data_IF_744775231367
#
_entry.id   IF_744775231367
#
_cell.length_a   1.000
_cell.length_b   1.000
_cell.length_c   1.000
_cell.angle_alpha   90.00
_cell.angle_beta   90.00
_cell.angle_gamma   90.00
#
_symmetry.space_group_name_H-M   'P 1'
#
loop_
_entity.id
_entity.type
_entity.pdbx_description
1 polymer ?
#
# COMPACT_ATOMS: atom_id res chain seq x y z
N UNK A 1 -32.91 143.56 -42.84
CA UNK A 1 -32.07 142.39 -42.98
C UNK A 1 -32.06 141.77 -41.34
N UNK A 2 -32.28 140.33 -41.45
CA UNK A 2 -32.52 139.60 -40.12
C UNK A 2 -31.34 139.59 -38.99
N UNK A 3 -31.05 139.72 -38.05
CA UNK A 3 -30.08 139.41 -37.00
C UNK A 3 -30.94 138.87 -35.58
N UNK A 4 -31.51 137.45 -35.43
CA UNK A 4 -30.37 136.67 -35.20
C UNK A 4 -30.11 136.17 -33.66
N UNK A 5 -29.93 137.54 -32.74
CA UNK A 5 -29.72 137.51 -31.73
C UNK A 5 -30.75 136.50 -30.73
N UNK A 6 -31.84 136.46 -30.74
CA UNK A 6 -32.72 136.35 -30.04
C UNK A 6 -33.15 135.03 -30.12
N UNK A 7 -33.06 134.03 -30.73
CA UNK A 7 -33.20 132.85 -31.21
C UNK A 7 -32.24 132.09 -30.22
N UNK A 8 -30.88 132.49 -29.83
CA UNK A 8 -29.99 131.34 -29.90
C UNK A 8 -29.63 131.38 -27.82
N UNK A 9 -30.72 132.37 -27.22
CA UNK A 9 -30.86 131.98 -26.24
C UNK A 9 -31.56 131.13 -25.28
N UNK A 10 -32.76 130.96 -25.96
CA UNK A 10 -33.99 130.00 -25.69
C UNK A 10 -33.78 128.36 -25.63
N UNK A 11 -32.93 128.04 -27.08
CA UNK A 11 -32.46 126.98 -27.15
C UNK A 11 -31.25 126.41 -26.28
N UNK A 12 -30.37 126.93 -26.05
CA UNK A 12 -29.26 126.91 -24.65
C UNK A 12 -30.09 126.29 -23.34
N UNK A 13 -31.40 127.09 -22.80
CA UNK A 13 -31.97 126.91 -21.66
C UNK A 13 -32.46 125.37 -21.45
N UNK A 14 -33.31 125.33 -23.04
CA UNK A 14 -33.63 124.29 -23.20
C UNK A 14 -32.80 122.44 -22.60
N UNK A 15 -31.63 122.92 -23.51
CA UNK A 15 -31.09 121.94 -23.58
C UNK A 15 -30.61 121.65 -21.89
N UNK A 16 -29.91 122.57 -21.39
CA UNK A 16 -29.77 122.43 -19.94
C UNK A 16 -30.74 121.42 -18.80
N UNK A 17 -31.66 121.81 -19.05
CA UNK A 17 -33.19 121.41 -18.16
C UNK A 17 -33.65 119.87 -18.59
N UNK A 18 -33.34 119.66 -19.86
CA UNK A 18 -33.21 117.67 -20.89
C UNK A 18 -31.62 117.38 -19.60
N UNK A 19 -30.76 117.45 -19.45
CA UNK A 19 -29.83 117.26 -19.34
C UNK A 19 -29.69 116.74 -17.41
N UNK A 20 -30.37 117.69 -16.98
CA UNK A 20 -30.71 117.78 -15.56
C UNK A 20 -31.77 116.59 -15.22
N UNK A 21 -32.69 116.73 -16.11
CA UNK A 21 -34.17 115.24 -15.84
C UNK A 21 -33.21 113.75 -16.35
N UNK A 22 -32.17 113.80 -16.90
CA UNK A 22 -31.44 112.70 -17.57
C UNK A 22 -30.62 112.02 -16.36
N UNK A 23 -30.05 113.27 -15.82
CA UNK A 23 -29.15 112.83 -14.86
C UNK A 23 -30.15 112.25 -13.72
N UNK A 24 -31.03 112.22 -13.36
CA UNK A 24 -32.17 112.26 -12.25
C UNK A 24 -32.72 110.87 -13.06
N UNK A 25 -32.68 110.56 -13.60
CA UNK A 25 -33.56 109.24 -14.29
C UNK A 25 -32.29 108.04 -14.12
N UNK A 26 -31.24 108.77 -14.52
CA UNK A 26 -29.35 107.79 -14.65
C UNK A 26 -29.62 107.13 -12.69
N UNK A 27 -30.02 108.30 -11.96
CA UNK A 27 -29.46 107.80 -10.68
C UNK A 27 -30.22 106.93 -9.93
N UNK A 28 -31.79 107.16 -10.46
CA UNK A 28 -32.86 105.96 -9.91
C UNK A 28 -32.62 104.92 -10.29
N UNK A 29 -32.37 104.71 -11.71
CA UNK A 29 -32.27 103.34 -12.54
C UNK A 29 -31.21 102.61 -11.36
N UNK A 30 -29.87 103.03 -11.14
CA UNK A 30 -28.57 102.34 -10.49
C UNK A 30 -29.18 102.31 -9.33
N UNK A 31 -30.17 102.84 -8.41
CA UNK A 31 -30.42 102.55 -7.36
C UNK A 31 -31.23 101.35 -7.48
N UNK A 32 -31.81 101.33 -8.33
CA UNK A 32 -32.98 99.72 -8.40
C UNK A 32 -32.39 98.65 -8.74
N UNK A 33 -31.20 98.71 -9.51
CA UNK A 33 -30.52 97.31 -9.89
C UNK A 33 -29.58 96.94 -8.90
N UNK A 34 -29.92 97.04 -8.07
CA UNK A 34 -28.56 96.76 -6.58
C UNK A 34 -29.36 96.30 -5.26
N UNK A 35 -29.64 94.52 -5.79
CA UNK A 35 -30.48 94.31 -4.57
C UNK A 35 -29.26 93.39 -3.78
N UNK A 36 -29.08 93.50 -2.51
CA UNK A 36 -27.68 92.86 -2.12
C UNK A 36 -28.67 92.01 -0.93
N UNK A 37 -28.03 90.36 -1.18
CA UNK A 37 -28.59 89.89 0.17
C UNK A 37 -27.51 90.15 1.66
N UNK A 38 -28.06 89.86 2.96
CA UNK A 38 -27.46 90.21 4.22
C UNK A 38 -26.28 89.22 4.03
N UNK A 39 -25.00 89.05 4.23
CA UNK A 39 -23.72 88.82 4.05
C UNK A 39 -23.97 87.54 5.21
N UNK A 40 -24.27 87.84 6.39
CA UNK A 40 -24.47 86.82 7.41
C UNK A 40 -25.37 85.81 7.11
N UNK A 41 -26.19 85.52 6.19
CA UNK A 41 -26.83 83.89 6.00
C UNK A 41 -25.96 83.49 5.06
N UNK A 42 -24.95 84.21 4.13
CA UNK A 42 -24.13 83.38 3.19
C UNK A 42 -23.20 82.80 4.19
N UNK A 43 -22.21 83.91 5.26
CA UNK A 43 -21.41 83.76 6.07
C UNK A 43 -21.98 82.33 6.97
N UNK A 44 -22.86 81.72 7.44
CA UNK A 44 -23.61 80.60 8.23
C UNK A 44 -23.47 79.28 6.99
N UNK A 45 -24.21 79.28 6.28
CA UNK A 45 -24.00 78.58 4.80
C UNK A 45 -22.71 78.14 4.45
N UNK A 46 -21.83 78.64 4.24
CA UNK A 46 -20.29 78.46 3.85
C UNK A 46 -19.95 77.64 5.31
N UNK A 47 -20.03 77.80 6.76
CA UNK A 47 -19.57 77.15 7.90
C UNK A 47 -20.36 75.85 8.10
N UNK A 48 -21.72 75.85 7.84
CA UNK A 48 -22.07 74.62 7.56
C UNK A 48 -21.95 73.44 6.47
N UNK A 49 -21.34 74.20 5.40
CA UNK A 49 -20.74 73.20 4.46
C UNK A 49 -19.66 73.10 4.60
N UNK A 50 -18.51 73.98 5.43
CA UNK A 50 -17.25 73.30 5.65
C UNK A 50 -17.26 72.35 7.08
N UNK A 51 -18.35 72.38 7.78
CA UNK A 51 -18.60 71.48 8.64
C UNK A 51 -18.86 70.05 8.07
N UNK A 52 -19.72 70.14 7.26
CA UNK A 52 -19.94 68.82 6.28
C UNK A 52 -19.06 68.35 5.50
N UNK A 53 -18.27 68.72 4.99
CA UNK A 53 -16.97 68.93 4.21
C UNK A 53 -16.08 68.00 4.86
N UNK A 54 -15.38 69.06 6.20
CA UNK A 54 -14.60 67.80 7.50
C UNK A 54 -15.36 66.87 7.71
N UNK A 55 -16.70 66.73 7.97
CA UNK A 55 -16.94 65.18 8.41
C UNK A 55 -17.17 64.03 7.25
N UNK A 56 -17.36 64.51 6.39
CA UNK A 56 -17.04 63.39 5.00
C UNK A 56 -15.89 63.44 4.70
N UNK A 57 -14.77 64.24 5.13
CA UNK A 57 -12.98 64.38 4.90
C UNK A 57 -12.93 63.13 6.09
N UNK A 58 -13.37 63.10 7.35
CA UNK A 58 -13.04 61.96 8.58
C UNK A 58 -13.56 60.74 8.57
N UNK A 59 -15.02 60.42 7.50
CA UNK A 59 -15.44 59.44 7.45
C UNK A 59 -14.79 59.12 6.07
N UNK A 60 -14.31 59.30 4.76
CA UNK A 60 -13.51 59.29 3.84
C UNK A 60 -12.03 58.38 4.51
N UNK A 61 -11.31 59.56 5.36
CA UNK A 61 -10.37 58.52 6.20
C UNK A 61 -10.16 57.75 6.69
N UNK A 62 -11.15 56.88 7.65
CA UNK A 62 -11.54 55.98 8.08
C UNK A 62 -12.10 54.79 7.04
N UNK A 63 -12.82 55.08 5.52
CA UNK A 63 -12.78 54.24 4.90
C UNK A 63 -11.59 53.54 3.85
N UNK A 64 -10.79 55.04 3.80
CA UNK A 64 -9.31 54.17 3.30
C UNK A 64 -8.65 53.38 4.20
N UNK A 65 -8.49 53.88 5.87
CA UNK A 65 -8.02 52.68 6.49
C UNK A 65 -8.61 51.54 6.23
N UNK A 66 -10.25 51.54 6.42
CA UNK A 66 -10.74 49.87 6.02
C UNK A 66 -10.13 49.31 4.69
N UNK A 67 -9.76 49.94 3.61
CA UNK A 67 -9.67 49.52 2.73
C UNK A 67 -8.10 48.97 2.50
N UNK A 68 -6.79 49.74 3.19
CA UNK A 68 -5.66 49.26 3.35
C UNK A 68 -5.73 48.02 4.38
N UNK A 69 -6.76 47.59 5.22
CA UNK A 69 -6.65 46.65 5.94
C UNK A 69 -7.17 45.53 4.99
N UNK A 70 -8.38 45.75 4.48
CA UNK A 70 -8.62 44.48 3.41
C UNK A 70 -7.29 43.99 2.29
N UNK A 71 -6.92 45.34 2.05
CA UNK A 71 -5.92 45.31 0.79
C UNK A 71 -4.58 44.53 1.77
N UNK A 72 -4.13 44.64 2.89
CA UNK A 72 -3.37 43.83 3.37
C UNK A 72 -3.64 42.11 3.62
N UNK A 73 -5.07 41.87 4.24
CA UNK A 73 -5.37 40.44 4.33
C UNK A 73 -5.15 39.98 3.11
N UNK A 74 -5.87 40.66 1.82
CA UNK A 74 -5.83 40.21 0.53
C UNK A 74 -4.56 39.17 0.36
N UNK A 75 -3.66 40.24 0.74
CA UNK A 75 -1.77 39.80 0.33
C UNK A 75 -1.86 38.81 1.77
N UNK A 76 -1.92 38.99 2.84
CA UNK A 76 -1.93 37.69 3.31
C UNK A 76 -2.17 36.67 3.33
N UNK A 77 -3.55 36.65 2.98
CA UNK A 77 -4.60 35.19 2.16
C UNK A 77 -3.61 34.60 0.88
N UNK A 78 -3.35 35.51 0.21
CA UNK A 78 -2.41 34.94 -1.07
C UNK A 78 -0.96 34.33 -0.29
N UNK A 79 -0.44 34.80 0.18
CA UNK A 79 0.84 34.54 0.98
C UNK A 79 0.29 32.69 1.47
N UNK A 80 -0.35 32.59 2.35
CA UNK A 80 -1.08 31.80 2.79
C UNK A 80 -1.43 30.64 1.91
N UNK A 81 -1.93 31.13 1.21
CA UNK A 81 -2.64 29.80 -0.24
C UNK A 81 -0.96 29.35 -0.41
N UNK A 82 -0.28 30.15 -1.06
CA UNK A 82 1.00 29.90 -1.66
C UNK A 82 1.81 29.01 -0.93
N UNK A 83 1.92 29.24 0.42
CA UNK A 83 2.19 28.48 1.00
C UNK A 83 1.72 26.86 1.70
N UNK A 84 0.06 26.78 1.20
CA UNK A 84 -0.24 25.78 1.61
C UNK A 84 -0.15 24.67 0.49
N UNK A 85 -0.12 25.33 -0.79
CA UNK A 85 0.02 24.80 -1.75
C UNK A 85 1.39 24.37 -2.13
N UNK A 86 2.67 24.94 -1.57
CA UNK A 86 3.59 24.46 -1.90
C UNK A 86 3.97 23.19 -0.66
N UNK A 87 3.63 23.68 0.51
CA UNK A 87 3.20 22.29 1.31
C UNK A 87 2.47 20.55 0.93
N UNK A 88 1.29 21.19 0.09
CA UNK A 88 0.59 20.20 -0.43
C UNK A 88 1.83 19.16 -1.80
N UNK A 89 2.02 20.31 -2.23
CA UNK A 89 3.34 19.47 -3.18
C UNK A 89 4.61 18.89 -3.01
N UNK A 90 5.23 18.93 -1.46
CA UNK A 90 5.84 18.68 -0.86
C UNK A 90 5.34 17.41 -0.04
N UNK A 91 4.25 16.83 0.23
CA UNK A 91 3.79 16.03 0.79
C UNK A 91 3.35 14.87 -0.26
N UNK A 92 3.02 15.31 -1.22
CA UNK A 92 2.88 14.90 -2.68
C UNK A 92 4.08 14.00 -3.19
N UNK A 93 5.22 14.99 -2.94
CA UNK A 93 6.73 14.07 -3.47
C UNK A 93 7.28 13.42 -2.78
N UNK A 94 6.91 13.43 -1.25
CA UNK A 94 7.57 12.38 0.13
C UNK A 94 6.74 11.30 -0.33
N UNK A 95 5.67 11.08 0.01
CA UNK A 95 4.18 10.28 -0.64
C UNK A 95 4.59 9.40 -2.02
N UNK A 96 5.04 9.71 -3.20
CA UNK A 96 5.74 9.34 -4.26
C UNK A 96 6.76 8.70 -3.99
N UNK A 97 7.75 9.24 -3.42
CA UNK A 97 9.07 8.99 -3.27
C UNK A 97 9.28 7.80 -2.55
N UNK A 98 8.49 7.85 -1.20
CA UNK A 98 8.56 6.92 -0.24
C UNK A 98 7.69 5.51 -1.27
N UNK A 99 7.07 5.25 -1.64
CA UNK A 99 6.21 4.54 -2.46
C UNK A 99 7.49 4.04 -3.69
N UNK A 100 7.86 5.15 -4.10
CA UNK A 100 9.40 4.58 -4.96
C UNK A 100 9.93 3.63 -4.52
N UNK A 101 10.79 4.10 -3.00
CA UNK A 101 11.35 3.27 -2.21
C UNK A 101 11.16 1.89 -1.88
N UNK A 102 9.75 2.31 -1.38
CA UNK A 102 9.28 0.58 -1.23
C UNK A 102 9.01 -0.18 -2.46
N UNK A 103 8.85 0.17 -3.00
CA UNK A 103 8.99 -1.00 -4.67
C UNK A 103 10.11 -1.36 -4.89
N UNK A 104 11.32 -0.17 -4.89
CA UNK A 104 12.57 -0.77 -5.22
C UNK A 104 13.10 -1.80 -3.90
N UNK A 105 12.52 -1.55 -2.68
CA UNK A 105 13.04 -2.25 -1.71
C UNK A 105 12.23 -3.88 -1.72
N UNK A 106 10.93 -3.50 -2.10
CA UNK A 106 10.25 -5.19 -2.71
C UNK A 106 11.05 -5.52 -3.73
N UNK A 107 11.37 -5.02 -4.87
CA UNK A 107 12.21 -5.63 -5.97
C UNK A 107 13.49 -5.75 -5.89
N UNK A 108 14.21 -5.68 -5.26
CA UNK A 108 15.78 -5.81 -4.62
C UNK A 108 15.24 -7.49 -3.80
N UNK A 109 14.11 -7.15 -2.64
CA UNK A 109 14.08 -8.74 -2.15
C UNK A 109 13.50 -9.50 -2.75
N UNK A 110 12.73 -9.44 -3.77
CA UNK A 110 12.16 -10.31 -5.35
C UNK A 110 13.23 -10.93 -5.95
N UNK A 111 13.82 -10.38 -6.51
CA UNK A 111 15.67 -10.49 -7.34
C UNK A 111 16.44 -11.07 -6.18
N UNK A 112 16.53 -10.83 -4.89
CA UNK A 112 17.48 -11.99 -4.49
C UNK A 112 16.80 -13.32 -3.87
N UNK A 113 15.36 -13.10 -3.71
CA UNK A 113 14.72 -14.89 -3.33
C UNK A 113 14.89 -15.34 -4.60
N UNK A 114 14.72 -14.81 -5.87
CA UNK A 114 14.90 -15.28 -7.40
C UNK A 114 16.16 -15.97 -7.16
N UNK A 115 17.26 -15.19 -7.07
CA UNK A 115 18.71 -15.78 -6.72
C UNK A 115 18.47 -16.88 -5.76
N UNK A 116 17.99 -17.01 -4.92
CA UNK A 116 18.47 -17.93 -3.92
C UNK A 116 17.46 -18.93 -4.03
N UNK A 117 16.12 -19.34 -4.76
CA UNK A 117 15.56 -20.27 -5.21
C UNK A 117 16.40 -20.85 -6.19
N UNK A 118 16.94 -20.30 -7.46
CA UNK A 118 17.68 -21.05 -8.10
C UNK A 118 18.84 -21.82 -7.71
N UNK A 119 19.70 -21.11 -6.83
CA UNK A 119 20.84 -21.35 -5.95
C UNK A 119 20.42 -22.61 -5.07
N UNK A 120 19.23 -22.96 -4.58
CA UNK A 120 18.88 -23.65 -3.59
C UNK A 120 18.26 -25.07 -4.64
N UNK A 121 17.84 -24.82 -5.62
CA UNK A 121 17.46 -25.91 -6.19
C UNK A 121 18.77 -26.26 -7.00
N UNK A 122 19.52 -25.42 -7.66
CA UNK A 122 21.14 -26.58 -8.29
C UNK A 122 21.92 -26.95 -7.10
N UNK A 123 21.74 -26.71 -5.74
CA UNK A 123 22.62 -27.49 -4.78
C UNK A 123 22.03 -28.83 -4.56
N UNK A 124 20.43 -29.03 -4.49
CA UNK A 124 20.20 -30.13 -4.38
C UNK A 124 19.52 -30.73 -4.99
N UNK A 125 20.10 -30.31 -6.39
CA UNK A 125 19.84 -31.54 -7.21
C UNK A 125 20.04 -32.65 -7.56
N UNK A 126 21.57 -32.43 -7.18
CA UNK A 126 22.45 -34.15 -6.54
C UNK A 126 21.84 -35.14 -5.42
N UNK A 127 21.62 -34.57 -4.58
CA UNK A 127 20.76 -34.86 -3.12
C UNK A 127 19.56 -35.20 -3.73
N UNK A 128 18.34 -34.64 -4.29
CA UNK A 128 17.21 -34.81 -4.95
C UNK A 128 16.83 -36.02 -5.83
N UNK A 129 17.75 -35.79 -7.06
CA UNK A 129 18.25 -37.00 -7.78
C UNK A 129 18.63 -38.75 -6.99
N UNK A 130 19.57 -38.36 -5.95
CA UNK A 130 19.67 -39.51 -5.09
C UNK A 130 18.73 -40.05 -4.35
N UNK A 131 17.88 -39.07 -3.78
CA UNK A 131 17.11 -39.39 -3.03
C UNK A 131 15.53 -39.99 -4.18
N UNK A 132 15.40 -39.76 -5.14
CA UNK A 132 14.53 -40.32 -6.01
C UNK A 132 14.73 -41.94 -6.39
N UNK A 133 15.97 -42.14 -6.83
CA UNK A 133 16.84 -43.28 -6.86
C UNK A 133 16.53 -44.18 -6.22
N UNK A 134 16.66 -44.03 -4.68
CA UNK A 134 16.81 -44.49 -3.81
C UNK A 134 14.98 -44.99 -3.59
N UNK A 135 14.42 -43.83 -3.61
CA UNK A 135 12.69 -44.05 -3.20
C UNK A 135 12.36 -45.19 -4.30
N UNK A 136 12.50 -44.98 -5.46
CA UNK A 136 12.06 -45.93 -6.55
C UNK A 136 12.59 -47.41 -6.08
N UNK A 137 13.98 -47.42 -5.65
CA UNK A 137 14.60 -49.04 -5.37
C UNK A 137 13.40 -49.78 -4.15
N UNK A 138 13.26 -48.95 -3.41
CA UNK A 138 12.75 -49.87 -1.74
C UNK A 138 11.14 -49.38 -2.47
N UNK A 139 10.43 -48.66 -3.05
CA UNK A 139 9.18 -48.88 -4.03
C UNK A 139 9.07 -50.16 -4.39
N UNK A 140 10.17 -50.33 -5.19
CA UNK A 140 10.05 -51.83 -5.95
C UNK A 140 10.30 -53.18 -5.35
N UNK A 141 11.25 -52.87 -4.06
CA UNK A 141 11.37 -53.70 -3.04
C UNK A 141 9.80 -53.82 -2.58
N UNK A 142 9.74 -53.30 -2.39
CA UNK A 142 8.03 -53.16 -1.69
C UNK A 142 6.63 -54.04 -2.40
N UNK A 143 7.04 -54.30 -3.66
CA UNK A 143 6.23 -55.02 -4.98
C UNK A 143 5.36 -53.73 -5.94
N UNK A 144 5.60 -52.52 -5.88
CA UNK A 144 5.22 -52.03 -6.32
C UNK A 144 5.65 -51.64 -7.59
N UNK A 145 5.82 -52.30 -8.27
CA UNK A 145 6.42 -52.50 -10.00
C UNK A 145 5.91 -51.54 -10.85
N UNK A 146 4.61 -50.82 -10.72
CA UNK A 146 3.46 -50.04 -11.52
C UNK A 146 4.53 -49.02 -11.64
N UNK A 147 5.27 -48.44 -10.47
CA UNK A 147 5.83 -47.32 -10.62
C UNK A 147 6.77 -46.82 -10.90
N UNK A 148 7.33 -46.41 -12.21
CA UNK A 148 8.60 -46.71 -13.46
C UNK A 148 9.39 -45.21 -12.78
N UNK A 149 8.98 -44.17 -12.32
CA UNK A 149 9.59 -43.08 -12.04
C UNK A 149 8.99 -42.30 -11.02
N UNK A 150 9.80 -41.71 -10.41
CA UNK A 150 9.60 -40.76 -9.18
C UNK A 150 9.97 -39.25 -9.34
N UNK A 151 9.55 -38.56 -9.49
CA UNK A 151 9.91 -36.84 -9.34
C UNK A 151 9.72 -36.07 -7.99
N UNK A 152 10.78 -35.23 -7.68
CA UNK A 152 10.01 -34.47 -6.62
C UNK A 152 10.41 -32.83 -6.75
N UNK A 153 9.36 -32.22 -6.85
CA UNK A 153 9.00 -30.53 -7.52
C UNK A 153 9.84 -30.11 -6.55
N UNK A 154 10.22 -28.42 -7.25
CA UNK A 154 10.59 -27.78 -6.64
C UNK A 154 9.71 -27.37 -4.90
N UNK A 155 8.65 -27.66 -5.03
CA UNK A 155 7.96 -27.46 -3.66
C UNK A 155 7.95 -28.44 -2.78
N UNK A 156 8.94 -29.47 -3.16
CA UNK A 156 9.17 -31.09 -2.70
C UNK A 156 7.73 -31.93 -2.24
N UNK A 157 7.17 -31.92 -3.56
CA UNK A 157 5.67 -32.75 -3.70
C UNK A 157 6.65 -33.73 -4.89
N UNK A 158 6.23 -34.79 -3.84
CA UNK A 158 6.40 -36.50 -4.59
C UNK A 158 5.62 -36.39 -6.02
N UNK A 159 5.55 -36.96 -6.68
CA UNK A 159 4.75 -36.85 -8.38
C UNK A 159 5.52 -38.45 -8.69
N UNK A 160 4.54 -39.63 -8.62
CA UNK A 160 5.04 -40.88 -9.20
C UNK A 160 3.85 -40.98 -10.71
N UNK A 161 4.98 -41.80 -11.26
CA UNK A 161 4.94 -41.91 -12.85
C UNK A 161 4.43 -43.41 -12.81
N UNK A 162 3.21 -43.41 -13.16
CA UNK A 162 2.30 -45.04 -13.36
C UNK A 162 1.85 -45.26 -14.95
N UNK A 163 2.47 -46.12 -15.76
CA UNK A 163 2.17 -46.48 -17.63
C UNK A 163 2.66 -44.98 -17.95
N UNK A 164 3.30 -44.24 -17.45
CA UNK A 164 3.70 -42.64 -18.12
C UNK A 164 2.68 -41.53 -17.67
N UNK A 165 1.31 -42.07 -16.70
CA UNK A 165 0.79 -40.80 -15.90
C UNK A 165 1.33 -40.66 -14.88
N UNK A 166 1.13 -39.29 -14.47
CA UNK A 166 1.19 -38.44 -13.12
C UNK A 166 0.46 -38.70 -12.20
N UNK A 167 0.77 -39.61 -11.32
CA UNK A 167 -0.60 -39.95 -9.99
C UNK A 167 0.21 -39.34 -8.88
N UNK A 168 -0.25 -38.53 -7.74
CA UNK A 168 0.03 -37.90 -7.05
C UNK A 168 -0.29 -39.00 -5.34
N UNK A 169 0.60 -39.05 -4.33
CA UNK A 169 -0.05 -39.88 -3.29
C UNK A 169 -1.20 -39.44 -2.71
N UNK A 170 -2.13 -38.88 -2.87
CA UNK A 170 -3.93 -39.06 -2.88
C UNK A 170 -4.63 -39.86 -3.53
N UNK A 171 -4.00 -40.46 -4.96
CA UNK A 171 -4.49 -40.74 -5.62
C UNK A 171 -4.31 -42.05 -5.78
N UNK A 172 -3.40 -43.03 -4.99
CA UNK A 172 -2.70 -43.93 -4.13
C UNK A 172 -3.68 -44.69 -3.76
N UNK A 173 -3.43 -46.11 -3.79
CA UNK A 173 -4.37 -46.79 -2.89
C UNK A 173 -4.06 -46.50 -1.54
N UNK A 174 -5.11 -47.32 -0.38
CA UNK A 174 -4.47 -47.40 1.15
C UNK A 174 -3.15 -48.43 1.27
N UNK A 175 -3.12 -49.68 0.98
CA UNK A 175 -2.16 -50.62 0.47
C UNK A 175 -0.77 -49.96 0.04
N UNK A 176 -1.10 -48.98 -1.45
CA UNK A 176 -0.02 -48.09 -2.29
C UNK A 176 0.73 -47.18 -1.47
N UNK A 177 -0.03 -46.58 -0.97
CA UNK A 177 0.01 -45.21 0.13
C UNK A 177 0.85 -45.82 1.42
N UNK A 178 0.96 -47.25 2.16
CA UNK A 178 1.69 -47.41 3.60
C UNK A 178 2.89 -47.76 2.52
N UNK A 179 2.89 -48.36 1.59
CA UNK A 179 4.40 -49.01 1.33
C UNK A 179 5.05 -47.57 0.80
N UNK A 180 4.28 -46.96 0.07
CA UNK A 180 5.09 -45.24 -0.45
C UNK A 180 5.37 -44.76 0.97
N UNK A 181 5.01 -44.58 2.01
CA UNK A 181 5.63 -44.16 3.44
C UNK A 181 6.80 -44.59 3.61
N UNK A 182 6.66 -45.68 4.03
CA UNK A 182 7.90 -46.70 4.44
C UNK A 182 8.95 -46.72 3.58
N UNK A 183 8.37 -47.13 1.71
CA UNK A 183 9.85 -47.03 1.13
C UNK A 183 10.69 -45.04 1.57
N UNK A 184 9.92 -44.60 1.57
CA UNK A 184 10.12 -42.73 1.79
C UNK A 184 11.28 -42.60 2.92
N UNK A 185 10.34 -43.06 4.01
CA UNK A 185 11.52 -42.98 5.49
C UNK A 185 12.48 -43.41 5.33
N UNK A 186 12.46 -44.84 4.83
CA UNK A 186 13.55 -45.57 4.59
C UNK A 186 14.93 -45.03 3.46
N UNK A 187 14.41 -44.59 2.40
CA UNK A 187 15.44 -43.76 1.65
C UNK A 187 15.88 -42.62 2.24
N UNK A 188 15.38 -42.12 3.30
CA UNK A 188 15.49 -40.58 4.08
C UNK A 188 16.56 -41.33 5.07
N UNK A 189 16.60 -42.45 5.63
CA UNK A 189 17.51 -43.28 6.59
C UNK A 189 18.50 -43.89 5.57
N UNK A 190 18.76 -44.03 4.54
CA UNK A 190 19.49 -44.61 3.78
C UNK A 190 20.43 -43.02 3.31
N UNK A 191 19.39 -42.38 2.87
CA UNK A 191 20.83 -41.01 2.23
C UNK A 191 21.46 -40.55 2.67
N UNK A 192 21.01 -40.72 4.63
CA UNK A 192 21.93 -40.35 6.01
C UNK A 192 23.40 -41.42 5.64
N UNK A 193 22.61 -42.66 5.98
CA UNK A 193 23.77 -43.66 6.39
C UNK A 193 25.12 -43.98 4.57
N UNK A 194 24.32 -43.50 4.13
CA UNK A 194 25.41 -44.09 2.92
C UNK A 194 26.00 -43.11 2.31
N UNK A 195 25.39 -41.58 2.16
CA UNK A 195 25.95 -40.60 2.05
C UNK A 195 26.48 -39.42 2.50
N UNK A 196 26.01 -39.80 4.07
CA UNK A 196 26.07 -38.85 5.00
C UNK A 196 25.24 -37.69 4.88
N UNK A 197 24.28 -37.48 3.91
CA UNK A 197 23.23 -36.26 3.83
C UNK A 197 21.76 -36.37 4.11
N UNK A 198 21.22 -35.42 5.15
CA UNK A 198 20.20 -35.95 5.67
C UNK A 198 20.78 -36.14 7.31
N UNK A 199 19.69 -35.33 8.25
CA UNK A 199 20.23 -36.21 9.60
C UNK A 199 18.84 -37.02 10.10
N UNK A 200 18.62 -38.35 10.00
CA UNK A 200 17.16 -38.47 10.47
C UNK A 200 17.69 -39.42 12.08
N UNK A 201 17.20 -39.51 12.81
CA UNK A 201 17.65 -39.92 14.29
C UNK A 201 17.82 -41.43 14.40
N UNK A 202 17.33 -41.96 13.32
CA UNK A 202 17.94 -43.25 12.77
C UNK A 202 17.33 -44.85 14.18
N UNK A 203 15.94 -43.74 14.51
CA UNK A 203 15.01 -44.51 15.21
C UNK A 203 13.65 -44.56 14.17
N UNK A 204 12.80 -45.80 14.36
CA UNK A 204 11.38 -46.22 13.74
C UNK A 204 10.85 -46.76 14.98
N UNK A 205 9.49 -45.62 15.03
CA UNK A 205 8.47 -47.16 16.19
C UNK A 205 7.30 -47.51 15.22
N UNK A 206 7.03 -48.63 14.70
CA UNK A 206 5.41 -48.98 14.05
C UNK A 206 4.80 -49.55 15.14
N UNK A 207 3.58 -49.15 15.12
CA UNK A 207 2.38 -49.14 16.12
C UNK A 207 1.57 -50.26 14.77
N UNK A 208 1.17 -51.24 15.29
CA UNK A 208 0.52 -52.33 14.63
C UNK A 208 0.51 -51.87 13.26
N UNK A 209 1.43 -52.53 12.00
CA UNK A 209 1.64 -52.61 10.92
C UNK A 209 0.57 -52.94 10.23
N UNK A 210 0.07 -54.08 10.72
CA UNK A 210 -0.61 -54.74 9.88
C UNK A 210 -2.10 -54.57 10.15
N UNK A 211 -2.47 -53.30 10.66
CA UNK A 211 -3.63 -52.98 10.87
C UNK A 211 -4.17 -52.08 9.59
N UNK A 212 -3.29 -51.54 9.03
CA UNK A 212 -3.67 -50.49 7.88
C UNK A 212 -3.66 -51.79 6.76
N UNK A 213 -2.71 -52.96 6.18
CA UNK A 213 -3.00 -53.54 5.60
C UNK A 213 -3.78 -54.49 4.71
N UNK A 214 -4.45 -54.16 4.25
CA UNK A 214 -6.28 -54.83 4.13
C UNK A 214 -5.49 -56.75 3.31
N UNK A 215 -4.79 -56.84 2.92
CA UNK A 215 -4.21 -58.04 2.21
C UNK A 215 -3.22 -58.76 2.82
N UNK A 216 -3.31 -59.66 3.16
CA UNK A 216 -2.65 -60.91 3.83
C UNK A 216 -1.41 -61.18 3.39
N UNK A 217 -1.45 -61.63 2.22
CA UNK A 217 0.28 -61.91 0.96
C UNK A 217 1.25 -60.35 1.52
N UNK A 218 0.49 -59.26 1.21
CA UNK A 218 1.40 -58.36 1.60
C UNK A 218 1.76 -57.91 3.26
N UNK A 219 1.10 -58.38 3.85
CA UNK A 219 1.58 -58.49 5.07
C UNK A 219 2.98 -59.36 5.24
N UNK A 220 3.01 -60.40 4.54
CA UNK A 220 3.96 -61.34 4.43
C UNK A 220 4.98 -60.57 4.00
N UNK A 221 4.81 -60.20 2.82
CA UNK A 221 5.62 -58.95 2.38
C UNK A 221 6.70 -57.54 3.48
N UNK A 222 5.62 -57.25 4.24
CA UNK A 222 5.85 -56.04 5.39
C UNK A 222 6.83 -56.89 6.44
N UNK A 223 6.83 -58.53 6.47
CA UNK A 223 7.48 -58.55 7.18
C UNK A 223 9.02 -59.27 6.66
N UNK A 224 8.98 -59.49 5.50
CA UNK A 224 10.47 -59.79 4.82
C UNK A 224 10.78 -58.58 4.61
N UNK A 225 10.33 -57.29 4.61
CA UNK A 225 10.85 -56.04 3.85
C UNK A 225 11.84 -55.44 5.63
N UNK A 226 10.98 -55.97 6.88
CA UNK A 226 11.64 -55.49 8.07
C UNK A 226 12.41 -56.54 8.31
N UNK A 227 12.77 -57.51 8.10
CA UNK A 227 13.98 -58.64 8.07
C UNK A 227 14.61 -58.31 7.19
N UNK A 228 14.75 -57.76 6.00
CA UNK A 228 15.77 -57.05 5.26
C UNK A 228 16.33 -56.27 5.65
N UNK A 229 15.53 -54.90 6.16
CA UNK A 229 16.00 -53.71 6.72
C UNK A 229 16.99 -53.88 7.99
N UNK A 230 16.15 -54.89 8.96
CA UNK A 230 17.13 -55.41 10.36
C UNK A 230 18.25 -55.79 9.60
N UNK A 231 18.44 -56.71 8.79
CA UNK A 231 20.15 -57.28 8.33
C UNK A 231 20.78 -55.97 7.37
N UNK A 232 20.31 -55.71 6.35
CA UNK A 232 20.92 -54.39 5.98
C UNK A 232 21.26 -53.32 7.11
N UNK A 233 20.70 -52.78 7.85
CA UNK A 233 21.17 -51.39 8.66
C UNK A 233 20.85 -52.00 10.12
N UNK A 234 21.46 -53.12 10.81
CA UNK A 234 21.79 -54.28 11.84
C UNK A 234 22.33 -52.80 13.18
N UNK A 235 23.33 -52.16 12.75
CA UNK A 235 23.89 -52.03 14.16
C UNK A 235 23.90 -49.84 13.66
N UNK A 236 22.84 -49.64 12.81
CA UNK A 236 22.86 -48.35 12.29
C UNK A 236 21.23 -47.76 12.67
N UNK A 237 20.07 -48.58 12.94
CA UNK A 237 18.87 -48.15 12.71
C UNK A 237 18.26 -48.76 13.90
N UNK A 238 17.85 -48.31 14.40
CA UNK A 238 16.88 -49.18 15.33
C UNK A 238 15.31 -49.09 15.46
N UNK A 239 14.53 -50.00 15.56
CA UNK A 239 13.42 -50.57 14.87
C UNK A 239 12.58 -51.52 16.27
N UNK A 240 11.74 -50.25 17.03
CA UNK A 240 10.45 -51.09 17.46
C UNK A 240 9.17 -51.43 16.38
N UNK A 241 8.70 -52.35 16.40
CA UNK A 241 7.68 -52.96 16.51
C UNK A 241 6.43 -53.43 17.19
N UNK A 242 5.63 -53.16 17.26
CA UNK A 242 4.07 -53.70 18.54
C UNK A 242 3.29 -54.41 17.09
N UNK A 243 2.80 -55.21 17.39
CA UNK A 243 1.88 -56.16 16.18
C UNK A 243 1.60 -57.58 17.03
N UNK A 244 -0.10 -57.34 16.79
CA UNK A 244 -0.65 -58.51 17.46
C UNK A 244 -0.63 -59.97 16.52
N UNK A 245 0.24 -60.09 15.30
CA UNK A 245 0.08 -60.58 14.30
C UNK A 245 1.56 -61.70 14.53
N UNK A 246 1.42 -62.80 14.57
CA UNK A 246 2.27 -63.55 14.58
C UNK A 246 3.05 -63.78 13.53
N UNK A 247 3.68 -63.43 12.23
CA UNK A 247 3.81 -63.50 11.28
C UNK A 247 5.08 -62.48 11.23
N UNK A 248 5.28 -61.20 12.16
CA UNK A 248 6.69 -60.43 12.62
C UNK A 248 7.19 -60.81 13.59
N UNK A 249 6.39 -61.96 14.07
CA UNK A 249 7.91 -62.91 15.31
C UNK A 249 9.41 -63.22 14.50
N UNK A 250 9.42 -63.19 13.34
CA UNK A 250 10.56 -63.54 12.41
C UNK A 250 11.88 -62.45 11.92
N UNK A 251 10.77 -61.51 11.98
CA UNK A 251 11.10 -60.30 11.55
C UNK A 251 13.00 -59.43 12.36
N UNK A 252 13.23 -60.41 13.55
CA UNK A 252 14.61 -60.50 14.00
C UNK A 252 15.05 -61.43 14.65
N UNK A 253 16.00 -60.94 15.78
CA UNK A 253 16.02 -62.69 16.46
C UNK A 253 15.62 -62.90 17.64
N UNK A 254 15.60 -63.88 17.61
CA UNK A 254 14.21 -64.31 18.93
C UNK A 254 14.81 -64.12 20.42
N UNK A 255 16.02 -63.40 20.58
CA UNK A 255 16.12 -62.53 21.81
C UNK A 255 15.50 -61.18 22.01
N UNK A 256 15.31 -60.71 20.22
CA UNK A 256 14.92 -58.90 20.94
C UNK A 256 13.31 -59.46 20.45
N UNK A 257 12.70 -60.17 20.23
CA UNK A 257 11.58 -60.52 20.10
C UNK A 257 10.42 -60.74 21.77
N UNK A 258 9.85 -60.27 21.55
CA UNK A 258 8.89 -60.49 22.86
C UNK A 258 7.33 -60.85 22.89
N UNK A 259 7.19 -61.85 23.14
CA UNK A 259 5.38 -62.61 22.96
C UNK A 259 4.87 -62.84 23.64
N UNK A 260 3.80 -62.68 24.23
CA UNK A 260 2.99 -62.68 25.07
C UNK A 260 1.39 -63.83 24.94
N UNK A 261 1.49 -64.47 26.12
CA UNK A 261 0.26 -65.33 25.68
C UNK A 261 -1.22 -64.57 25.39
N UNK A 262 -2.04 -65.44 24.72
CA UNK A 262 -3.11 -64.67 24.75
C UNK A 262 -3.85 -64.74 26.44
N UNK A 263 -4.41 -63.21 26.76
CA UNK A 263 -5.11 -62.84 28.01
C UNK A 263 -4.08 -61.97 29.02
N UNK A 264 -2.41 -61.77 28.07
CA UNK A 264 -1.51 -61.01 29.17
C UNK A 264 -1.33 -59.58 28.03
N UNK A 265 -1.60 -58.40 28.76
CA UNK A 265 -1.49 -57.38 28.51
C UNK A 265 0.19 -57.33 28.74
N UNK A 266 0.80 -56.03 27.09
CA UNK A 266 2.09 -55.64 27.19
C UNK A 266 2.50 -54.33 28.44
N UNK A 267 1.18 -54.02 29.05
CA UNK A 267 1.24 -52.53 29.88
C UNK A 267 0.00 -53.11 30.82
#
# INVERSE_FOLDING_TARGET
MINITGICNNTLKKRYEDIEILRKKNAEEYAKSVVFTPIETDSRRLSEIQTEIESIGKQRSKFTDLLNKKDNFIKEEAVLLFQLNEIAKQESQIDSNEMANLNLKRDVLDYALKGLEKKRVQLNKDILSKLQELIINEVHAFGLLSIDNIEISDKYELIFLQHGIAVSFTDLTEGEKLRVKLAFYLSLIQLDIEHNLGRHPRFLIFDSPGSEEMVPKHLQGLSDIFKSINDRFKDKLQIFVGSALRDFSHITDNEKTFIKEEDHFVF
#
